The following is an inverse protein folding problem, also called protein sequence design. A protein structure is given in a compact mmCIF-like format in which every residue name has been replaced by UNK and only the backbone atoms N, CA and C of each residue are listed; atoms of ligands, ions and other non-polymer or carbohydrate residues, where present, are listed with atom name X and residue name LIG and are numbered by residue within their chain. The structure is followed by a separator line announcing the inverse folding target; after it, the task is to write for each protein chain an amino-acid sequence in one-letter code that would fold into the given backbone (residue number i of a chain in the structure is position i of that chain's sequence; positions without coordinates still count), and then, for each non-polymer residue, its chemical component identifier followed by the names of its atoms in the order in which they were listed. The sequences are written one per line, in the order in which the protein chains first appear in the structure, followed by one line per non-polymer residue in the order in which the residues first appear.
data_IF_757519083722
#
_entry.id   IF_757519083722
#
_cell.length_a   1.000
_cell.length_b   1.000
_cell.length_c   1.000
_cell.angle_alpha   90.00
_cell.angle_beta   90.00
_cell.angle_gamma   90.00
#
_symmetry.space_group_name_H-M   'P 1'
#
loop_
_entity.id
_entity.type
_entity.pdbx_description
1 polymer ?
#
# COMPACT_ATOMS: atom_id res chain seq x y z
N UNK A 1 11.64 -29.93 -12.90
CA UNK A 1 11.51 -29.33 -10.91
C UNK A 1 10.03 -28.47 -11.39
N UNK A 2 9.08 -29.01 -11.16
CA UNK A 2 7.76 -29.02 -10.97
C UNK A 2 7.43 -27.97 -10.57
N UNK A 3 6.40 -27.12 -11.13
CA UNK A 3 5.46 -25.24 -10.74
C UNK A 3 4.63 -25.74 -9.74
N UNK A 4 4.85 -26.65 -8.94
CA UNK A 4 3.52 -27.10 -7.51
C UNK A 4 4.59 -26.73 -6.57
N UNK A 5 6.33 -26.29 -6.10
CA UNK A 5 6.47 -26.49 -4.66
C UNK A 5 6.21 -24.80 -4.46
N UNK A 6 6.05 -23.65 -5.31
CA UNK A 6 5.54 -22.29 -4.91
C UNK A 6 4.50 -22.40 -4.24
N UNK A 7 3.53 -23.24 -4.91
CA UNK A 7 1.84 -22.91 -4.62
C UNK A 7 1.30 -23.88 -3.36
N UNK A 8 1.98 -24.31 -2.91
CA UNK A 8 1.34 -24.94 -1.27
C UNK A 8 0.72 -24.57 -0.24
N UNK A 9 0.77 -23.58 -0.54
CA UNK A 9 0.14 -22.96 0.53
C UNK A 9 -0.54 -21.89 0.00
N UNK A 10 -1.10 -22.05 -1.17
CA UNK A 10 -2.58 -20.74 -1.38
C UNK A 10 -3.29 -21.05 -2.17
N UNK A 11 -4.76 -20.87 -1.86
CA UNK A 11 -5.85 -22.07 -2.65
C UNK A 11 -5.77 -21.52 -4.36
N UNK A 12 -5.53 -20.61 -4.46
CA UNK A 12 -5.60 -19.32 -5.80
C UNK A 12 -4.93 -18.13 -5.90
N UNK A 13 -4.65 -17.70 -6.96
CA UNK A 13 -3.66 -16.60 -7.09
C UNK A 13 -5.08 -15.50 -6.32
N UNK A 14 -6.08 -15.92 -7.20
CA UNK A 14 -7.16 -14.81 -6.89
C UNK A 14 -7.16 -14.47 -5.58
N UNK A 15 -7.35 -15.91 -4.31
CA UNK A 15 -7.70 -15.50 -3.33
C UNK A 15 -6.49 -14.60 -2.39
N UNK A 16 -4.88 -14.69 -2.72
CA UNK A 16 -3.96 -14.11 -2.42
C UNK A 16 -4.41 -12.22 -2.34
N UNK A 17 -4.67 -12.04 -3.67
CA UNK A 17 -5.52 -10.63 -4.22
C UNK A 17 -6.26 -10.32 -2.97
N UNK A 18 -7.30 -11.05 -3.19
CA UNK A 18 -8.38 -10.83 -2.28
C UNK A 18 -7.81 -10.60 -1.03
N UNK A 19 -7.38 -11.28 0.08
CA UNK A 19 -6.75 -11.15 1.01
C UNK A 19 -5.66 -9.84 1.22
N UNK A 20 -4.88 -9.71 0.43
CA UNK A 20 -4.60 -8.39 0.29
C UNK A 20 -5.36 -6.83 0.40
N UNK A 21 -6.40 -7.18 -0.46
CA UNK A 21 -7.52 -6.06 -0.45
C UNK A 21 -8.01 -5.86 0.68
N UNK A 22 -8.08 -6.60 1.43
CA UNK A 22 -9.42 -6.97 2.61
C UNK A 22 -8.27 -6.18 3.55
N UNK A 23 -7.01 -6.97 3.90
CA UNK A 23 -6.04 -6.80 5.17
C UNK A 23 -5.68 -5.21 4.60
N UNK A 24 -5.61 -4.61 3.58
CA UNK A 24 -5.33 -3.17 3.15
C UNK A 24 -7.11 -2.30 3.58
N UNK A 25 -7.59 -2.91 3.49
CA UNK A 25 -8.97 -2.03 3.73
C UNK A 25 -9.12 -2.10 5.42
N UNK A 26 -8.89 -3.37 6.26
CA UNK A 26 -8.89 -3.51 7.73
C UNK A 26 -7.78 -2.12 8.12
N UNK A 27 -6.31 -2.66 7.96
CA UNK A 27 -5.23 -1.50 8.36
C UNK A 27 -5.89 0.10 8.19
N UNK A 28 -6.21 0.00 7.14
CA UNK A 28 -7.07 1.55 6.74
C UNK A 28 -7.78 2.01 7.92
N UNK A 29 -8.85 1.20 8.14
CA UNK A 29 -9.92 1.49 9.05
C UNK A 29 -9.13 1.46 10.50
N UNK A 30 -8.23 0.69 10.88
CA UNK A 30 -7.80 0.68 12.19
C UNK A 30 -6.69 2.01 12.39
N UNK A 31 -5.67 2.51 11.59
CA UNK A 31 -5.06 2.73 11.32
C UNK A 31 -5.05 4.85 11.48
N UNK A 32 -5.77 4.72 10.27
CA UNK A 32 -6.52 5.98 9.20
C UNK A 32 -7.34 6.72 10.15
N UNK A 33 -8.18 5.83 11.69
CA UNK A 33 -9.10 6.37 12.36
C UNK A 33 -8.38 6.97 13.88
N UNK A 34 -6.78 6.31 13.71
CA UNK A 34 -6.16 7.15 15.12
C UNK A 34 -5.96 8.49 14.76
N UNK A 35 -6.41 9.19 16.06
CA UNK A 35 -6.50 10.62 16.37
C UNK A 35 -4.92 11.13 16.55
N UNK A 36 -3.97 10.33 17.20
CA UNK A 36 -2.63 10.60 17.44
C UNK A 36 -2.04 10.87 16.54
N UNK A 37 -2.29 9.98 15.42
CA UNK A 37 -1.52 9.97 13.91
C UNK A 37 -1.76 11.18 13.00
N UNK A 38 -1.26 11.49 12.45
CA UNK A 38 -1.61 12.22 10.91
C UNK A 38 -1.91 11.29 10.18
N UNK A 39 -2.96 11.45 8.89
CA UNK A 39 -3.46 10.64 7.84
C UNK A 39 -2.35 10.10 6.98
N UNK A 40 -0.96 10.91 6.81
CA UNK A 40 0.17 10.46 6.01
C UNK A 40 1.20 9.61 7.03
N UNK A 41 1.37 9.72 8.65
CA UNK A 41 1.72 8.95 9.76
C UNK A 41 1.59 7.43 9.21
N UNK A 42 0.01 7.48 9.70
CA UNK A 42 -1.31 6.27 9.66
C UNK A 42 -0.83 5.59 8.38
N UNK A 43 -0.70 5.92 7.39
CA UNK A 43 -0.62 5.05 5.87
C UNK A 43 1.05 4.77 5.84
N UNK A 44 1.61 5.55 6.24
CA UNK A 44 3.65 5.33 6.32
C UNK A 44 3.59 4.07 7.10
N UNK A 45 3.14 4.21 8.38
CA UNK A 45 3.15 2.65 9.37
C UNK A 45 2.20 1.70 8.70
N UNK A 46 1.56 1.58 8.29
CA UNK A 46 0.87 0.60 7.65
C UNK A 46 1.92 0.05 6.49
N UNK A 47 2.17 0.85 5.62
CA UNK A 47 3.03 0.22 4.45
C UNK A 47 4.23 -0.05 4.95
N UNK A 48 5.17 0.56 6.08
CA UNK A 48 6.40 -0.05 5.87
C UNK A 48 6.14 -1.75 7.14
N UNK A 49 4.90 -1.64 7.33
CA UNK A 49 4.59 -2.74 8.32
C UNK A 49 4.22 -3.86 7.34
N UNK A 50 3.77 -3.90 6.53
CA UNK A 50 3.36 -4.94 5.12
C UNK A 50 4.64 -4.92 4.50
N UNK A 51 5.52 -4.06 4.30
CA UNK A 51 7.19 -4.36 3.40
C UNK A 51 7.53 -5.07 4.28
N UNK A 52 7.92 -4.56 5.67
CA UNK A 52 8.79 -5.92 7.14
C UNK A 52 8.22 -7.03 6.84
N UNK A 53 6.79 -7.37 6.83
CA UNK A 53 6.17 -8.72 6.73
C UNK A 53 6.65 -9.14 5.05
N UNK A 54 6.97 -8.14 4.00
CA UNK A 54 7.25 -8.83 2.83
C UNK A 54 8.79 -9.30 2.87
N UNK A 55 10.09 -8.84 3.81
CA UNK A 55 10.75 -8.96 2.91
C UNK A 55 11.68 -9.51 4.68
N UNK A 56 10.95 -9.65 5.53
CA UNK A 56 10.78 -10.93 6.40
C UNK A 56 10.82 -12.21 5.62
N UNK A 57 9.74 -12.33 5.26
CA UNK A 57 9.36 -13.49 4.78
C UNK A 57 10.15 -13.97 3.40
N UNK A 58 11.04 -13.15 2.57
CA UNK A 58 12.21 -12.89 1.37
C UNK A 58 13.18 -14.02 2.63
N UNK A 59 14.19 -12.67 3.30
CA UNK A 59 14.99 -13.57 4.11
C UNK A 59 14.91 -14.84 4.48
N UNK A 60 13.53 -15.22 5.33
CA UNK A 60 13.33 -17.14 5.53
C UNK A 60 13.48 -18.14 4.61
N UNK A 61 13.47 -16.94 2.82
CA UNK A 61 13.78 -18.29 2.10
C UNK A 61 15.93 -18.63 1.78
N UNK A 62 16.05 -19.58 1.81
CA UNK A 62 17.63 -20.02 1.33
C UNK A 62 18.26 -19.79 0.34
N UNK A 63 17.44 -19.32 -0.68
CA UNK A 63 18.07 -18.09 -1.71
C UNK A 63 17.12 -17.28 -2.75
N UNK A 64 17.61 -15.96 -1.77
CA UNK A 64 17.66 -14.59 -2.15
C UNK A 64 17.28 -14.35 -3.76
N UNK A 65 18.37 -14.89 -4.52
CA UNK A 65 17.72 -15.03 -6.11
C UNK A 65 16.81 -15.30 -6.48
N UNK A 66 16.57 -16.44 -5.67
CA UNK A 66 15.10 -17.43 -6.45
C UNK A 66 13.66 -16.61 -5.77
N UNK A 67 14.14 -16.35 -4.15
CA UNK A 67 12.28 -15.41 -4.31
C UNK A 67 12.85 -14.35 -5.12
N UNK A 68 13.40 -13.32 -5.18
CA UNK A 68 13.39 -12.51 -6.56
C UNK A 68 12.50 -12.50 -7.94
N UNK A 69 13.32 -13.59 -8.00
CA UNK A 69 12.68 -13.97 -9.72
C UNK A 69 10.37 -14.49 -9.52
N UNK A 70 10.62 -15.33 -8.03
CA UNK A 70 9.47 -15.53 -7.67
C UNK A 70 8.83 -14.61 -7.82
N UNK A 71 8.68 -13.59 -7.05
CA UNK A 71 7.80 -12.22 -6.24
C UNK A 71 7.63 -11.29 -7.70
N UNK A 72 9.00 -11.26 -8.87
CA UNK A 72 8.54 -10.29 -9.74
C UNK A 72 7.78 -11.33 -11.00
N UNK A 73 7.69 -12.48 -10.60
CA UNK A 73 7.00 -13.18 -11.63
C UNK A 73 5.51 -13.27 -10.92
N UNK A 74 5.29 -12.91 -9.91
CA UNK A 74 3.81 -13.12 -9.30
C UNK A 74 3.44 -11.99 -9.24
N UNK A 75 4.31 -10.55 -9.40
CA UNK A 75 3.36 -9.26 -9.68
C UNK A 75 2.82 -8.80 -11.41
N UNK A 76 4.09 -9.47 -11.77
CA UNK A 76 3.64 -9.65 -13.47
C UNK A 76 2.08 -10.42 -13.66
N UNK A 77 2.24 -11.14 -13.09
CA UNK A 77 0.68 -12.42 -13.41
C UNK A 77 -0.52 -11.26 -12.91
N UNK A 78 -0.26 -10.96 -12.10
CA UNK A 78 -1.18 -10.42 -11.25
C UNK A 78 -1.74 -8.82 -12.45
N UNK A 79 -0.35 -8.34 -12.58
CA UNK A 79 -0.71 -7.14 -14.00
C UNK A 79 -1.23 -7.73 -15.50
N UNK A 80 -0.61 -9.34 -15.65
CA UNK A 80 -1.59 -9.48 -16.63
C UNK A 80 -2.85 -10.13 -16.94
N UNK A 81 -3.49 -10.62 -15.82
CA UNK A 81 -4.30 -11.21 -15.86
C UNK A 81 -5.57 -10.24 -15.71
N UNK A 82 -6.70 -10.03 -16.63
CA UNK A 82 -7.66 -8.71 -16.53
C UNK A 82 -8.66 -8.51 -15.51
N UNK A 83 -9.02 -10.17 -15.20
CA UNK A 83 -10.25 -10.03 -14.04
C UNK A 83 -9.17 -9.50 -12.33
N UNK A 84 -7.90 -10.10 -12.33
CA UNK A 84 -7.57 -9.80 -11.15
C UNK A 84 -6.76 -8.06 -11.45
N UNK A 85 -6.91 -7.45 -12.27
CA UNK A 85 -6.48 -5.99 -12.64
C UNK A 85 -8.10 -5.39 -12.13
N UNK A 86 -9.16 -6.03 -12.98
CA UNK A 86 -10.68 -5.34 -12.43
C UNK A 86 -10.90 -5.40 -11.04
N UNK A 87 -11.01 -6.18 -10.66
CA UNK A 87 -10.86 -6.72 -9.09
C UNK A 87 -10.00 -5.84 -7.99
N UNK A 88 -8.55 -5.48 -8.52
CA UNK A 88 -8.03 -4.18 -7.49
C UNK A 88 -8.64 -2.87 -7.75
N UNK A 89 -8.84 -2.68 -8.85
CA UNK A 89 -9.78 -1.66 -8.89
C UNK A 89 -10.59 -0.90 -8.17
N UNK A 90 -11.98 -2.30 -8.21
CA UNK A 90 -12.70 -2.14 -7.55
C UNK A 90 -12.51 -2.05 -6.56
N UNK A 91 -11.61 -2.82 -5.91
CA UNK A 91 -11.24 -2.62 -4.14
C UNK A 91 -10.51 -1.13 -3.85
N UNK A 92 -10.05 -0.85 -4.81
CA UNK A 92 -9.28 0.39 -4.86
C UNK A 92 -10.40 2.01 -4.44
N UNK A 93 -11.26 1.66 -5.61
CA UNK A 93 -12.63 2.34 -5.05
C UNK A 93 -13.17 2.04 -3.36
N UNK A 94 -13.65 0.94 -3.72
CA UNK A 94 -13.88 0.36 -1.92
C UNK A 94 -13.58 1.12 -0.62
N UNK A 95 -12.05 0.65 -1.01
CA UNK A 95 -11.00 1.67 -0.09
C UNK A 95 -10.92 2.88 0.28
N UNK A 96 -11.24 3.68 -1.35
CA UNK A 96 -11.18 5.59 -1.39
C UNK A 96 -12.17 5.59 -0.42
N UNK A 97 -13.32 5.08 -0.71
CA UNK A 97 -14.84 5.74 -0.32
C UNK A 97 -14.45 5.42 1.23
N UNK A 98 -13.88 4.28 2.18
CA UNK A 98 -13.83 4.08 3.52
C UNK A 98 -12.65 5.00 4.27
N UNK A 99 -11.52 5.16 3.42
CA UNK A 99 -10.64 6.25 3.71
C UNK A 99 -11.46 7.72 3.89
N UNK A 100 -12.26 8.07 2.58
CA UNK A 100 -12.77 9.29 2.53
C UNK A 100 -13.69 9.83 3.66
N UNK A 101 -14.76 8.57 3.71
CA UNK A 101 -15.31 8.58 5.09
C UNK A 101 -14.63 9.07 6.24
N UNK A 102 -13.25 8.24 6.78
CA UNK A 102 -12.68 8.03 7.95
C UNK A 102 -11.64 9.54 7.95
N UNK A 103 -11.77 9.90 7.19
CA UNK A 103 -10.99 11.33 6.86
C UNK A 103 -11.80 12.54 7.41
N UNK A 104 -13.08 12.47 6.86
CA UNK A 104 -14.28 13.33 6.58
C UNK A 104 -14.69 13.63 8.29
N UNK A 105 -14.77 12.25 9.19
CA UNK A 105 -15.21 12.05 10.28
C UNK A 105 -14.32 12.76 11.46
N UNK A 106 -12.92 12.94 11.08
CA UNK A 106 -11.63 13.31 11.44
C UNK A 106 -11.93 14.90 11.81
N UNK A 107 -12.01 15.17 10.52
CA UNK A 107 -11.93 16.53 10.00
C UNK A 107 -13.23 17.62 10.06
N UNK A 108 -14.66 16.83 10.86
CA UNK A 108 -16.05 17.66 11.01
C UNK A 108 -16.30 17.86 9.84
N UNK A 109 -16.06 17.65 8.24
CA UNK A 109 -16.66 17.83 6.92
C UNK A 109 -17.73 16.74 6.38
N UNK A 110 -18.30 17.43 5.54
CA UNK A 110 -18.97 15.68 5.04
C UNK A 110 -18.16 14.60 4.02
N UNK A 111 -18.69 13.41 3.98
CA UNK A 111 -17.89 12.81 2.79
C UNK A 111 -18.00 12.86 1.64
N UNK A 112 -18.60 13.89 1.49
CA UNK A 112 -19.59 14.35 -0.13
C UNK A 112 -18.19 15.75 -0.45
N UNK A 113 -17.67 16.09 0.72
CA UNK A 113 -16.27 17.56 0.54
C UNK A 113 -15.46 16.51 -0.42
N UNK A 114 -14.79 17.88 -1.24
CA UNK A 114 -13.78 17.56 -2.29
C UNK A 114 -12.21 16.86 -1.20
N UNK A 115 -12.62 17.70 0.13
CA UNK A 115 -11.18 17.53 0.73
C UNK A 115 -10.69 15.86 0.96
N UNK A 116 -11.83 15.48 1.73
CA UNK A 116 -11.63 13.62 2.44
C UNK A 116 -11.34 12.73 0.99
N UNK A 117 -12.17 13.13 0.07
CA UNK A 117 -11.90 12.47 -1.53
C UNK A 117 -10.48 12.84 -2.10
N UNK A 118 -10.02 13.89 -2.16
CA UNK A 118 -8.86 13.73 -2.70
C UNK A 118 -8.17 13.55 -1.90
N UNK A 119 -7.72 13.82 -0.65
CA UNK A 119 -6.66 13.51 0.65
C UNK A 119 -7.01 11.54 0.46
N UNK A 120 -8.14 11.05 0.76
CA UNK A 120 -7.69 9.43 0.44
C UNK A 120 -7.68 8.99 -0.77
N UNK A 121 -7.89 9.25 -1.95
CA UNK A 121 -7.26 9.25 -3.63
C UNK A 121 -5.87 9.60 -3.24
N UNK A 122 -5.31 10.51 -2.89
CA UNK A 122 -3.86 10.70 -2.71
C UNK A 122 -3.02 9.78 -1.74
N UNK A 123 -3.80 9.56 -0.61
CA UNK A 123 -3.03 8.00 0.24
C UNK A 123 -2.97 7.07 -0.61
N UNK A 124 -4.17 6.71 -0.93
CA UNK A 124 -4.08 5.64 -1.26
C UNK A 124 -2.82 4.72 -2.74
N UNK A 125 -2.55 6.41 -3.24
CA UNK A 125 -1.95 5.63 -4.17
C UNK A 125 -0.40 5.80 -3.82
N UNK A 126 0.07 5.36 -2.69
CA UNK A 126 1.08 5.28 -2.26
C UNK A 126 1.45 3.52 -2.29
N UNK A 127 -0.55 2.85 -2.04
CA UNK A 127 0.14 1.75 -2.33
C UNK A 127 0.63 1.31 -3.56
N UNK A 128 0.20 1.48 -4.73
CA UNK A 128 0.83 0.80 -6.56
C UNK A 128 1.74 1.83 -6.23
N UNK A 129 2.43 2.62 -5.88
CA UNK A 129 3.60 3.43 -5.83
C UNK A 129 4.67 2.48 -5.18
N UNK A 130 4.37 1.78 -3.86
CA UNK A 130 5.39 0.84 -3.56
C UNK A 130 5.22 -0.38 -3.97
N UNK A 131 5.00 -0.63 -4.41
CA UNK A 131 4.82 -1.65 -5.52
C UNK A 131 5.56 -1.64 -6.36
N UNK A 132 5.86 -0.12 -7.37
CA UNK A 132 6.32 -0.01 -8.36
C UNK A 132 7.94 0.36 -7.93
N UNK A 133 8.05 0.69 -6.92
CA UNK A 133 9.64 1.03 -6.04
C UNK A 133 10.41 -0.53 -5.64
N UNK A 134 9.35 -1.68 -5.01
CA UNK A 134 9.78 -2.31 -5.25
C UNK A 134 10.13 -3.32 -6.55
N UNK A 135 9.15 -2.92 -7.57
CA UNK A 135 9.36 -3.56 -8.74
C UNK A 135 11.25 -2.72 -9.39
N UNK A 136 11.42 -1.72 -8.71
CA UNK A 136 12.71 -0.71 -9.58
C UNK A 136 13.68 -1.17 -8.89
N UNK A 137 13.93 -1.63 -7.23
CA UNK A 137 14.49 -1.98 -6.06
C UNK A 137 14.86 -3.76 -6.67
N UNK A 138 14.52 -4.54 -6.57
CA UNK A 138 14.33 -5.45 -6.06
C UNK A 138 15.15 -6.49 -6.96
N UNK A 139 15.47 -6.31 -8.55
CA UNK A 139 16.43 -6.50 -8.94
C UNK A 139 18.06 -6.58 -9.05
N UNK A 140 18.09 -5.07 -8.07
CA UNK A 140 19.25 -4.50 -7.69
C UNK A 140 19.71 -5.01 -6.06
N UNK A 141 19.09 -5.57 -5.01
CA UNK A 141 18.96 -5.41 -4.11
C UNK A 141 19.89 -6.25 -3.57
N UNK A 142 20.89 -6.63 -2.87
CA UNK A 142 21.62 -7.43 -2.52
C UNK A 142 21.32 -8.34 -1.17
N UNK A 143 20.63 -7.50 -0.22
CA UNK A 143 19.91 -7.84 0.62
C UNK A 143 17.87 -7.96 1.03
N UNK A 144 17.37 -8.42 1.59
CA UNK A 144 16.06 -7.71 2.21
C UNK A 144 16.23 -6.52 2.75
N UNK A 145 17.43 -6.17 3.59
CA UNK A 145 16.80 -4.82 4.72
C UNK A 145 17.32 -3.73 3.29
N UNK A 146 18.40 -3.80 2.51
CA UNK A 146 18.51 -2.64 1.54
C UNK A 146 16.94 -2.76 0.77
N UNK A 147 16.65 -3.47 0.27
CA UNK A 147 15.18 -3.65 -0.20
C UNK A 147 14.08 -2.47 0.36
N UNK A 148 14.50 -2.81 2.07
CA UNK A 148 13.55 -2.50 2.68
C UNK A 148 13.46 -1.13 2.62
N UNK A 149 15.03 -0.76 2.79
CA UNK A 149 14.84 0.55 3.51
C UNK A 149 15.27 1.63 1.63
N UNK A 150 15.63 1.01 0.17
CA UNK A 150 15.12 1.90 -0.30
C UNK A 150 13.90 2.00 -0.77
N UNK A 151 12.92 1.03 -0.68
CA UNK A 151 11.57 1.44 -0.79
C UNK A 151 10.75 2.16 -0.09
N UNK A 152 11.26 2.26 1.45
CA UNK A 152 10.87 2.70 2.20
C UNK A 152 11.20 4.36 2.06
N UNK A 153 12.10 4.84 1.33
CA UNK A 153 12.95 5.67 1.33
C UNK A 153 12.46 6.62 0.18
N UNK A 154 12.07 5.70 -1.17
CA UNK A 154 11.38 6.32 -2.22
C UNK A 154 9.97 6.74 -1.71
N UNK A 155 9.28 5.54 -0.68
CA UNK A 155 7.58 6.05 -0.18
C UNK A 155 7.55 7.38 0.80
N UNK A 156 8.64 7.11 1.53
CA UNK A 156 8.46 8.66 2.38
C UNK A 156 8.79 9.72 1.60
N UNK A 157 9.94 9.79 0.66
CA UNK A 157 9.88 11.19 -0.24
C UNK A 157 8.33 11.64 -1.27
N UNK A 158 7.38 10.49 -1.19
CA UNK A 158 6.65 10.34 -1.93
C UNK A 158 4.85 10.87 -1.33
N UNK A 159 5.29 10.48 0.08
CA UNK A 159 4.14 10.91 1.24
C UNK A 159 4.45 12.50 1.42
N UNK A 160 5.85 12.84 1.55
CA UNK A 160 6.35 13.85 2.34
C UNK A 160 5.38 15.51 0.76
N UNK A 161 5.40 14.75 -0.71
CA UNK A 161 4.68 15.49 -1.44
C UNK A 161 3.21 15.52 -1.37
N UNK A 162 2.35 14.52 -0.64
CA UNK A 162 1.22 14.20 -0.27
C UNK A 162 0.94 15.45 0.41
N UNK A 163 1.65 15.11 1.57
CA UNK A 163 1.52 15.63 3.24
C UNK A 163 1.64 17.27 2.48
N UNK A 164 2.97 18.09 2.28
CA UNK A 164 3.04 19.51 1.48
C UNK A 164 1.48 19.53 1.05
N UNK A 165 1.05 19.23 0.21
CA UNK A 165 0.06 19.06 -1.01
C UNK A 165 -1.27 19.65 -0.30
N UNK A 166 -1.80 18.48 0.53
CA UNK A 166 -2.63 18.41 1.82
C UNK A 166 -2.82 19.45 2.82
N UNK A 167 -1.60 19.92 3.34
CA UNK A 167 -1.36 20.93 4.41
C UNK A 167 -1.65 22.40 4.15
N UNK A 168 -1.24 22.68 2.19
CA UNK A 168 -1.79 23.98 1.57
C UNK A 168 -3.12 23.98 1.41
N UNK A 169 -3.76 22.77 1.78
CA UNK A 169 -4.80 22.99 1.22
C UNK A 169 -6.10 23.37 2.53
N UNK A 170 -5.43 22.97 3.95
CA UNK A 170 -6.05 23.01 5.07
C UNK A 170 -7.15 24.38 5.15
N UNK A 171 -8.17 24.70 5.72
CA UNK A 171 -8.68 25.97 5.43
C UNK A 171 -7.75 26.88 6.53
N UNK A 172 -7.32 27.71 6.58
CA UNK A 172 -6.89 29.16 7.20
C UNK A 172 -8.20 28.94 8.20
N UNK A 173 -7.21 28.53 9.83
CA UNK A 173 -7.81 28.67 11.05
C UNK A 173 -8.83 30.01 10.79
N UNK A 174 -10.43 29.74 10.87
CA UNK A 174 -10.98 31.00 11.24
C UNK A 174 -10.63 31.58 12.31
N UNK A 175 -9.58 32.33 13.12
CA UNK A 175 -10.20 33.26 14.58
C UNK A 175 -10.50 33.55 14.67
N UNK A 176 -11.43 33.20 15.83
CA UNK A 176 -12.79 34.25 16.35
C UNK A 176 -12.29 35.25 17.12
#
# INVERSE_FOLDING_TARGET
MSEKTVFNYFPTKESLVLDLGETTLISLRDTLADPDLSPVEAVLETLSGQLAGLTSRLTAQDDWAQARVVLLRFGALIGSTPSLRAYQRDMTDRQGAVAAEILARRTGVSPDDPGPQIAAAALLALWPFQFQALRRHLPHARTSEELHDEVNADVGRAAQLIDAGLSSFAPARRSL
#
